data_IF_541668842116
#
_entry.id   IF_541668842116
#
_cell.length_a   1.000
_cell.length_b   1.000
_cell.length_c   1.000
_cell.angle_alpha   90.00
_cell.angle_beta   90.00
_cell.angle_gamma   90.00
#
_symmetry.space_group_name_H-M   'P 1'
#
loop_
_entity.id
_entity.type
_entity.pdbx_description
1 polymer ?
#
# COMPACT_ATOMS: atom_id res chain seq x y z
N UNK A 1 -14.78 -5.98 -13.63
CA UNK A 1 -13.12 -6.60 -13.73
C UNK A 1 -12.25 -5.08 -13.13
N UNK A 2 -11.33 -4.93 -12.06
CA UNK A 2 -10.30 -3.94 -12.06
C UNK A 2 -9.25 -3.67 -13.43
N UNK A 3 -9.33 -2.87 -14.08
CA UNK A 3 -7.89 -2.68 -15.08
C UNK A 3 -7.00 -1.24 -13.96
N UNK A 4 -6.25 -1.52 -13.97
CA UNK A 4 -5.15 -1.16 -12.82
C UNK A 4 -4.04 -0.22 -13.77
N UNK A 5 -4.31 1.06 -13.69
CA UNK A 5 -3.54 1.59 -14.80
C UNK A 5 -1.67 1.40 -14.08
N UNK A 6 -0.69 1.41 -14.85
CA UNK A 6 0.56 1.06 -14.43
C UNK A 6 1.23 2.74 -13.49
N UNK A 7 1.49 2.41 -12.19
CA UNK A 7 1.82 3.79 -11.74
C UNK A 7 2.71 4.63 -12.36
N UNK A 8 2.70 6.46 -12.57
CA UNK A 8 2.76 6.96 -12.95
C UNK A 8 1.60 7.93 -14.83
N UNK A 9 0.85 6.16 -14.66
CA UNK A 9 0.29 6.36 -16.09
C UNK A 9 -1.72 6.93 -15.58
N UNK A 10 -1.63 8.11 -16.28
CA UNK A 10 -2.99 8.58 -16.59
C UNK A 10 -4.44 7.90 -17.09
N UNK A 11 -5.09 7.68 -15.23
CA UNK A 11 -6.57 6.86 -16.18
C UNK A 11 -7.46 7.40 -17.52
N UNK A 12 -7.23 8.91 -17.85
CA UNK A 12 -7.93 9.76 -18.85
C UNK A 12 -6.77 8.78 -19.97
N UNK A 13 -5.58 8.68 -20.09
CA UNK A 13 -5.01 8.28 -20.83
C UNK A 13 -5.31 6.91 -21.44
N UNK A 14 -4.98 6.43 -20.09
CA UNK A 14 -5.43 4.33 -20.39
C UNK A 14 -6.92 4.45 -20.75
N UNK A 15 -7.96 5.45 -20.25
CA UNK A 15 -9.32 5.37 -21.14
C UNK A 15 -9.14 5.48 -22.47
N UNK A 16 -8.39 7.20 -22.65
CA UNK A 16 -8.31 7.04 -24.43
C UNK A 16 -7.85 5.66 -24.86
N UNK A 17 -7.24 5.17 -24.36
CA UNK A 17 -6.25 4.12 -25.33
C UNK A 17 -6.56 2.80 -25.14
N UNK A 18 -7.43 2.60 -24.47
CA UNK A 18 -9.02 1.40 -24.51
C UNK A 18 -9.84 1.86 -25.06
N UNK A 19 -10.22 3.15 -25.41
CA UNK A 19 -11.41 3.11 -26.11
C UNK A 19 -11.01 3.15 -28.12
N UNK A 20 -9.78 3.58 -28.11
CA UNK A 20 -9.60 3.61 -29.50
C UNK A 20 -8.83 2.03 -30.11
N UNK A 21 -8.03 1.65 -29.01
CA UNK A 21 -8.19 0.01 -29.25
C UNK A 21 -9.22 -0.69 -29.50
N UNK A 22 -10.32 -0.50 -28.37
CA UNK A 22 -11.84 -1.26 -28.61
C UNK A 22 -12.50 -0.65 -29.63
N UNK A 23 -12.51 0.27 -30.76
CA UNK A 23 -12.94 0.84 -31.45
C UNK A 23 -12.26 0.40 -32.73
N UNK A 24 -10.89 0.21 -32.84
CA UNK A 24 -10.24 -0.26 -34.04
C UNK A 24 -10.63 -1.50 -33.99
N UNK A 25 -10.93 -2.84 -32.74
CA UNK A 25 -11.30 -4.18 -33.26
C UNK A 25 -12.84 -4.26 -33.48
N UNK A 26 -13.71 -3.42 -32.96
CA UNK A 26 -15.21 -3.37 -33.44
C UNK A 26 -15.45 -3.19 -34.22
N UNK A 27 -14.37 -2.39 -35.38
CA UNK A 27 -14.50 -1.82 -36.98
C UNK A 27 -14.21 -2.96 -37.53
N UNK A 28 -12.94 -4.06 -37.14
CA UNK A 28 -12.24 -4.89 -37.89
C UNK A 28 -13.73 -6.29 -37.70
N UNK A 29 -14.26 -6.50 -36.48
CA UNK A 29 -15.86 -7.15 -36.18
C UNK A 29 -16.36 -6.78 -37.92
N UNK A 30 -17.32 -5.43 -37.44
CA UNK A 30 -18.69 -5.12 -38.44
C UNK A 30 -18.08 -5.01 -39.73
N UNK A 31 -16.78 -4.52 -40.27
CA UNK A 31 -16.20 -4.16 -41.54
C UNK A 31 -15.62 -4.71 -42.28
N UNK A 32 -14.60 -5.52 -41.78
CA UNK A 32 -13.33 -6.08 -41.65
C UNK A 32 -13.69 -6.82 -43.33
N UNK A 33 -12.19 -7.02 -43.91
CA UNK A 33 -11.84 -7.74 -45.15
C UNK A 33 -12.76 -9.12 -45.35
N UNK A 34 -13.14 -9.09 -46.41
CA UNK A 34 -14.10 -9.96 -46.83
C UNK A 34 -14.14 -11.80 -46.93
N UNK A 35 -12.03 -11.59 -47.22
CA UNK A 35 -11.15 -12.52 -47.27
C UNK A 35 -10.93 -13.26 -45.89
N UNK A 36 -10.56 -14.12 -45.98
CA UNK A 36 -10.28 -15.04 -44.39
C UNK A 36 -8.62 -14.87 -44.15
N UNK A 37 -7.83 -14.97 -45.13
CA UNK A 37 -6.50 -14.49 -44.46
C UNK A 37 -6.22 -13.24 -44.35
N UNK A 38 -6.98 -12.14 -45.56
CA UNK A 38 -6.73 -11.05 -44.98
C UNK A 38 -7.28 -10.09 -43.53
N UNK A 39 -8.45 -10.39 -43.19
CA UNK A 39 -9.41 -10.60 -42.06
C UNK A 39 -8.21 -11.28 -40.93
N UNK A 40 -7.37 -12.74 -41.05
CA UNK A 40 -6.90 -13.27 -39.95
C UNK A 40 -5.42 -11.71 -39.64
N UNK A 41 -4.87 -11.52 -40.80
CA UNK A 41 -3.60 -10.71 -41.03
C UNK A 41 -3.98 -9.78 -40.28
N UNK A 42 -5.22 -8.91 -40.87
CA UNK A 42 -5.50 -7.30 -39.91
C UNK A 42 -6.10 -7.96 -38.54
N UNK A 43 -6.30 -8.64 -38.22
CA UNK A 43 -6.51 -9.27 -36.67
C UNK A 43 -4.97 -9.35 -35.95
N UNK A 44 -3.84 -9.86 -36.82
CA UNK A 44 -3.10 -10.27 -36.12
C UNK A 44 -2.33 -8.71 -35.93
N UNK A 45 -2.26 -8.00 -36.57
CA UNK A 45 -1.70 -6.43 -36.56
C UNK A 45 -2.60 -5.88 -35.43
N UNK A 46 -3.80 -5.67 -35.52
CA UNK A 46 -4.11 -5.29 -34.59
C UNK A 46 -3.86 -5.69 -33.28
N UNK A 47 -3.94 -7.14 -32.82
CA UNK A 47 -2.97 -7.80 -31.48
C UNK A 47 -2.10 -7.00 -31.00
N UNK A 48 -1.09 -6.98 -32.26
CA UNK A 48 0.35 -6.48 -32.12
C UNK A 48 0.41 -5.03 -31.52
N UNK A 49 -0.52 -4.02 -32.52
CA UNK A 49 -0.79 -2.62 -32.16
C UNK A 49 -0.91 -2.80 -30.67
N UNK A 50 -2.50 -2.91 -30.16
CA UNK A 50 -2.92 -2.88 -29.24
C UNK A 50 -1.90 -3.40 -28.24
N UNK A 51 -1.00 -4.35 -28.07
CA UNK A 51 -0.25 -5.05 -27.10
C UNK A 51 0.89 -3.48 -26.87
N UNK A 52 1.56 -3.03 -28.11
CA UNK A 52 2.55 -1.79 -28.42
C UNK A 52 1.92 -0.94 -27.04
N UNK A 53 0.24 -0.19 -27.67
CA UNK A 53 -0.49 0.64 -26.85
C UNK A 53 -0.25 0.68 -25.18
N UNK A 54 -0.88 -0.42 -24.75
CA UNK A 54 -1.31 -0.93 -23.44
C UNK A 54 -0.25 -1.20 -22.48
N UNK A 55 0.98 -1.89 -23.13
CA UNK A 55 2.32 -2.41 -22.06
C UNK A 55 2.76 -1.28 -21.40
N UNK A 56 2.66 -0.34 -21.71
CA UNK A 56 3.03 1.21 -20.99
C UNK A 56 2.11 1.72 -19.86
N UNK A 57 0.52 1.12 -19.87
CA UNK A 57 -1.06 1.74 -19.72
C UNK A 57 -1.31 0.63 -18.10
N UNK A 58 -1.33 -0.59 -18.47
CA UNK A 58 -1.68 -1.45 -17.65
C UNK A 58 -0.34 -2.83 -17.08
N UNK A 59 -0.98 -3.36 -16.43
CA UNK A 59 -0.35 -4.78 -15.72
C UNK A 59 0.33 -5.78 -16.68
N UNK A 60 1.46 -6.03 -16.63
CA UNK A 60 1.42 -7.66 -17.92
C UNK A 60 0.04 -8.33 -17.87
N UNK A 61 -0.22 -8.85 -16.63
CA UNK A 61 -1.47 -9.99 -16.56
C UNK A 61 -2.74 -9.11 -16.83
N UNK A 62 -2.92 -8.02 -16.85
CA UNK A 62 -4.20 -7.65 -17.33
C UNK A 62 -4.12 -7.66 -18.96
N UNK A 63 -2.71 -6.97 -19.39
CA UNK A 63 -2.04 -6.91 -20.85
C UNK A 63 -2.79 -8.58 -21.65
N UNK A 64 -2.20 -9.37 -20.26
CA UNK A 64 -2.15 -10.80 -21.58
C UNK A 64 -4.02 -11.27 -21.27
N UNK A 65 -4.53 -10.57 -20.35
CA UNK A 65 -5.82 -11.02 -20.38
C UNK A 65 -6.73 -10.45 -21.29
N UNK A 66 -6.43 -8.35 -21.86
CA UNK A 66 -7.24 -7.88 -22.85
C UNK A 66 -6.53 -8.20 -24.40
N UNK A 67 -5.70 -8.67 -24.19
CA UNK A 67 -4.85 -9.31 -25.75
C UNK A 67 -3.76 -10.17 -25.26
N UNK A 68 -4.62 -11.65 -25.32
CA UNK A 68 -4.00 -12.90 -24.73
C UNK A 68 -2.88 -13.00 -26.23
N UNK A 69 -2.05 -13.47 -25.62
CA UNK A 69 -0.74 -13.87 -26.50
C UNK A 69 -1.12 -15.13 -27.50
N UNK A 70 -1.52 -15.92 -26.66
CA UNK A 70 -2.00 -17.46 -27.11
C UNK A 70 -2.97 -17.21 -27.76
N UNK A 71 -3.80 -16.90 -28.05
CA UNK A 71 -4.89 -16.22 -29.16
C UNK A 71 -3.94 -16.02 -30.38
N UNK A 72 -3.19 -14.67 -30.44
CA UNK A 72 -2.69 -15.05 -31.29
C UNK A 72 -1.49 -16.10 -32.28
N UNK A 73 -1.03 -17.10 -31.60
CA UNK A 73 -0.66 -17.61 -32.04
C UNK A 73 -1.14 -18.85 -32.78
N UNK A 74 -2.44 -19.31 -32.49
CA UNK A 74 -3.50 -20.07 -32.78
C UNK A 74 -4.05 -19.30 -34.25
N UNK A 75 -4.35 -18.28 -34.16
CA UNK A 75 -4.51 -16.76 -35.18
C UNK A 75 -3.36 -17.20 -36.30
N UNK A 76 -2.50 -17.36 -35.73
CA UNK A 76 -1.35 -17.23 -36.42
C UNK A 76 -0.83 -18.81 -37.22
N UNK A 77 -0.68 -19.41 -36.58
CA UNK A 77 -0.87 -21.10 -36.81
C UNK A 77 -1.82 -21.78 -37.82
N UNK A 78 -2.65 -21.15 -37.98
CA UNK A 78 -4.17 -21.49 -38.49
C UNK A 78 -4.14 -20.66 -39.51
N UNK A 79 -3.52 -19.79 -39.98
CA UNK A 79 -3.43 -18.54 -40.97
C UNK A 79 -1.75 -19.19 -42.13
N UNK A 80 -1.23 -19.29 -41.50
CA UNK A 80 -0.18 -20.74 -42.09
C UNK A 80 -0.40 -21.66 -42.58
N UNK A 81 -1.53 -22.11 -42.05
CA UNK A 81 -1.70 -23.73 -41.72
C UNK A 81 -2.99 -24.12 -42.78
N UNK A 82 -3.85 -23.07 -42.89
CA UNK A 82 -4.89 -23.13 -43.92
C UNK A 82 -5.26 -22.60 -44.97
N UNK A 83 -4.28 -21.26 -45.35
CA UNK A 83 -4.56 -20.33 -46.32
C UNK A 83 -5.05 -20.54 -47.73
N UNK A 84 -4.50 -21.54 -47.88
CA UNK A 84 -4.89 -21.54 -49.84
C UNK A 84 -6.03 -22.94 -49.78
N UNK A 85 -7.09 -23.07 -48.80
CA UNK A 85 -7.67 -24.79 -48.63
C UNK A 85 -9.39 -23.73 -48.41
N UNK A 86 -10.27 -24.09 -49.38
CA UNK A 86 -11.58 -23.57 -49.57
C UNK A 86 -12.48 -23.60 -47.70
N UNK A 87 -11.88 -25.32 -47.17
CA UNK A 87 -12.20 -25.33 -45.98
C UNK A 87 -11.32 -25.16 -45.10
N UNK A 88 -10.12 -24.46 -45.21
CA UNK A 88 -9.57 -23.65 -44.33
C UNK A 88 -9.57 -22.19 -43.96
N UNK A 89 -10.11 -21.71 -45.19
CA UNK A 89 -11.16 -20.24 -45.28
C UNK A 89 -11.98 -19.79 -44.10
N UNK A 90 -12.91 -21.51 -44.12
CA UNK A 90 -14.05 -21.08 -43.23
C UNK A 90 -14.02 -21.12 -41.45
N UNK A 91 -12.80 -22.13 -41.42
CA UNK A 91 -12.36 -22.08 -40.47
C UNK A 91 -11.52 -20.97 -39.42
N UNK A 92 -10.71 -20.69 -40.60
CA UNK A 92 -10.27 -19.69 -40.21
C UNK A 92 -11.13 -18.29 -39.52
N UNK A 93 -12.14 -18.09 -40.49
CA UNK A 93 -13.26 -16.99 -40.76
C UNK A 93 -14.17 -17.25 -39.04
N UNK A 94 -14.26 -18.57 -39.34
CA UNK A 94 -14.84 -19.03 -37.62
C UNK A 94 -14.11 -18.48 -36.12
N UNK A 95 -13.02 -18.86 -36.39
CA UNK A 95 -11.82 -18.48 -35.28
C UNK A 95 -11.13 -16.74 -35.00
N UNK A 96 -11.68 -16.50 -36.29
CA UNK A 96 -11.22 -15.02 -35.96
C UNK A 96 -12.33 -14.09 -35.39
N UNK A 97 -13.28 -14.16 -36.72
CA UNK A 97 -14.94 -14.16 -35.62
C UNK A 97 -15.00 -14.39 -34.25
N UNK A 98 -14.45 -15.25 -33.14
CA UNK A 98 -15.05 -16.14 -31.83
C UNK A 98 -14.54 -15.02 -31.87
N UNK A 99 -12.77 -15.15 -31.90
CA UNK A 99 -11.65 -13.69 -30.98
C UNK A 99 -11.93 -12.42 -31.24
N UNK A 100 -12.79 -11.64 -32.28
CA UNK A 100 -13.09 -10.71 -32.53
C UNK A 100 -14.42 -10.16 -31.70
N UNK A 101 -15.59 -11.26 -31.43
CA UNK A 101 -16.27 -10.83 -30.66
C UNK A 101 -16.08 -10.87 -28.98
N UNK A 102 -15.28 -11.62 -28.58
CA UNK A 102 -14.47 -11.71 -27.04
C UNK A 102 -14.16 -10.74 -26.89
N UNK A 103 -12.73 -10.49 -27.66
CA UNK A 103 -12.52 -9.47 -27.42
C UNK A 103 -12.87 -7.87 -27.35
N UNK A 104 -13.62 -7.63 -28.12
CA UNK A 104 -14.79 -6.13 -28.34
C UNK A 104 -15.68 -6.96 -27.09
N UNK A 105 -16.10 -8.47 -26.88
CA UNK A 105 -16.47 -8.09 -25.16
C UNK A 105 -15.60 -7.47 -23.83
N UNK A 106 -14.65 -7.99 -23.84
CA UNK A 106 -13.49 -8.21 -23.01
C UNK A 106 -13.51 -6.74 -22.82
N UNK A 107 -13.32 -5.79 -23.98
CA UNK A 107 -12.48 -4.68 -24.10
C UNK A 107 -14.26 -3.72 -23.66
N UNK A 108 -15.02 -3.92 -23.77
CA UNK A 108 -16.45 -3.16 -23.28
C UNK A 108 -16.36 -3.17 -21.81
N UNK A 109 -16.56 -4.48 -21.49
CA UNK A 109 -16.88 -4.48 -20.14
C UNK A 109 -15.30 -3.95 -19.40
N UNK A 110 -13.94 -4.05 -19.71
CA UNK A 110 -12.85 -3.64 -19.28
C UNK A 110 -13.54 -1.92 -18.92
N UNK A 111 -13.59 -1.18 -20.20
CA UNK A 111 -14.03 -0.19 -20.28
C UNK A 111 -15.54 0.75 -18.90
N UNK A 112 -16.35 0.04 -19.54
CA UNK A 112 -17.88 0.19 -18.37
C UNK A 112 -17.01 -0.35 -17.20
N UNK A 113 -16.50 -1.31 -16.60
CA UNK A 113 -15.50 -1.04 -15.23
C UNK A 113 -14.84 0.12 -14.77
N UNK A 114 -13.98 0.08 -15.79
CA UNK A 114 -13.00 1.44 -15.39
C UNK A 114 -13.86 2.79 -15.25
N UNK A 115 -14.83 3.24 -15.72
CA UNK A 115 -16.01 3.96 -15.92
C UNK A 115 -17.03 3.70 -14.64
N UNK A 116 -17.07 2.82 -14.05
CA UNK A 116 -17.95 2.75 -12.85
C UNK A 116 -17.13 2.84 -11.97
N UNK A 117 -15.53 2.70 -11.67
CA UNK A 117 -14.96 2.75 -11.07
C UNK A 117 -14.89 4.52 -10.60
N UNK A 118 -14.29 5.36 -11.85
CA UNK A 118 -14.52 6.63 -12.05
C UNK A 118 -15.45 7.25 -11.02
N UNK A 119 -16.66 7.27 -11.30
CA UNK A 119 -18.17 7.72 -11.06
C UNK A 119 -18.18 7.25 -9.37
N UNK A 120 -17.59 6.05 -9.26
CA UNK A 120 -17.25 5.37 -7.50
C UNK A 120 -16.73 6.08 -6.64
N UNK A 121 -15.79 7.00 -7.46
CA UNK A 121 -14.40 7.25 -6.74
C UNK A 121 -14.69 8.73 -6.78
N UNK A 122 -15.37 9.43 -7.76
CA UNK A 122 -14.91 10.93 -7.97
C UNK A 122 -16.37 11.83 -7.14
N UNK A 123 -17.24 11.31 -6.68
CA UNK A 123 -18.18 11.53 -5.75
C UNK A 123 -17.01 12.55 -4.74
N UNK A 124 -18.13 13.57 -4.20
CA UNK A 124 -17.56 14.63 -3.38
C UNK A 124 -16.77 14.23 -2.00
N UNK A 125 -15.73 14.69 -1.09
CA UNK A 125 -15.07 13.98 0.28
C UNK A 125 -13.56 13.59 -0.10
N UNK A 126 -12.74 13.45 0.93
CA UNK A 126 -11.30 13.29 1.05
C UNK A 126 -11.77 11.53 1.37
N UNK A 127 -10.67 11.24 0.10
CA UNK A 127 -10.40 9.66 0.29
C UNK A 127 -9.63 9.65 1.20
N UNK A 128 -9.51 8.80 1.98
CA UNK A 128 -8.50 8.18 3.12
C UNK A 128 -8.31 6.47 3.60
N UNK A 129 -7.55 6.02 2.91
CA UNK A 129 -7.47 4.77 3.19
C UNK A 129 -6.04 4.68 4.68
N UNK A 130 -6.78 3.93 6.08
CA UNK A 130 -6.16 3.98 7.34
C UNK A 130 -5.36 2.60 7.14
N UNK A 131 -4.01 2.70 7.39
CA UNK A 131 -3.42 1.44 7.89
C UNK A 131 -3.99 0.48 9.04
N UNK A 132 -3.67 -0.68 9.21
CA UNK A 132 -4.27 -1.60 10.13
C UNK A 132 -3.86 -1.23 11.45
N UNK A 133 -2.74 -0.69 11.67
CA UNK A 133 -2.65 -0.29 13.08
C UNK A 133 -3.38 0.42 13.54
N UNK A 134 -3.91 2.16 12.46
CA UNK A 134 -4.66 3.09 13.08
C UNK A 134 -6.01 1.86 13.90
N UNK A 135 -6.67 1.61 12.78
CA UNK A 135 -7.84 0.28 13.73
C UNK A 135 -7.59 -0.47 15.11
N UNK A 136 -6.07 -0.70 15.38
CA UNK A 136 -5.54 -1.67 16.18
C UNK A 136 -5.43 -0.58 17.19
N UNK A 137 -4.78 0.12 17.09
CA UNK A 137 -4.07 1.22 18.07
C UNK A 137 -4.29 2.67 18.79
N UNK A 138 -5.19 3.43 17.39
CA UNK A 138 -6.00 4.56 18.12
C UNK A 138 -7.22 4.59 19.40
N UNK A 139 -6.78 5.11 20.21
CA UNK A 139 -7.43 5.34 21.03
C UNK A 139 -8.82 5.07 21.03
N UNK A 140 -9.38 6.08 20.37
CA UNK A 140 -10.88 5.58 20.39
C UNK A 140 -11.07 5.10 18.91
N UNK A 141 -12.74 4.13 19.02
CA UNK A 141 -13.23 3.61 17.97
C UNK A 141 -13.63 4.22 16.68
N UNK A 142 -13.33 3.64 15.28
CA UNK A 142 -13.91 4.21 14.15
C UNK A 142 -15.36 4.97 14.17
N UNK A 143 -15.98 4.58 14.97
CA UNK A 143 -17.76 5.26 14.89
C UNK A 143 -17.25 6.73 15.99
N UNK A 144 -16.26 6.56 17.04
CA UNK A 144 -16.01 7.13 17.80
C UNK A 144 -15.59 8.74 17.71
N UNK A 145 -14.15 8.43 16.93
CA UNK A 145 -13.21 9.02 16.29
C UNK A 145 -13.92 10.37 15.76
N UNK A 146 -13.36 11.11 16.14
CA UNK A 146 -13.01 13.11 15.26
C UNK A 146 -11.77 13.03 14.32
N UNK A 147 -12.40 11.72 13.01
CA UNK A 147 -11.38 12.19 12.10
C UNK A 147 -11.56 13.62 10.79
N UNK A 148 -12.32 13.95 11.34
CA UNK A 148 -12.54 15.31 10.43
C UNK A 148 -11.46 16.41 11.43
N UNK A 149 -11.87 16.33 12.98
CA UNK A 149 -10.54 17.19 13.54
C UNK A 149 -9.11 17.26 13.26
N UNK A 150 -9.18 15.66 13.76
CA UNK A 150 -8.03 15.82 14.04
C UNK A 150 -6.68 15.42 12.67
N UNK A 151 -7.39 15.08 11.68
CA UNK A 151 -7.03 15.43 10.12
C UNK A 151 -7.34 16.74 9.63
N UNK A 152 -7.44 18.12 10.17
CA UNK A 152 -7.75 19.03 9.89
C UNK A 152 -8.39 19.30 8.41
N UNK A 153 -9.76 18.30 8.23
CA UNK A 153 -10.92 18.40 7.19
C UNK A 153 -11.73 18.73 6.87
N UNK A 154 -12.02 19.77 8.14
CA UNK A 154 -12.85 20.80 8.25
C UNK A 154 -14.48 19.86 8.40
N UNK A 155 -15.30 20.76 7.24
CA UNK A 155 -16.83 20.88 6.66
C UNK A 155 -16.79 19.37 5.82
N UNK A 156 -16.04 18.59 5.22
CA UNK A 156 -15.53 17.69 4.28
C UNK A 156 -16.11 16.61 4.59
N UNK A 157 -17.07 15.58 3.64
CA UNK A 157 -17.32 14.72 3.52
C UNK A 157 -15.79 13.49 3.29
N UNK A 158 -16.06 12.75 4.44
CA UNK A 158 -15.00 12.09 5.05
C UNK A 158 -15.13 10.23 3.96
N UNK A 159 -14.72 9.68 3.62
CA UNK A 159 -14.49 8.48 2.71
C UNK A 159 -13.50 7.48 2.69
N UNK A 160 -13.53 6.81 3.48
CA UNK A 160 -12.74 5.92 4.22
C UNK A 160 -12.88 4.46 3.18
N UNK A 161 -11.69 4.32 2.49
CA UNK A 161 -11.73 3.25 1.80
C UNK A 161 -10.23 2.19 2.54
N UNK A 162 -11.31 1.01 2.30
CA UNK A 162 -11.04 -0.29 3.55
C UNK A 162 -10.20 -1.80 2.55
N UNK A 163 -8.76 -1.25 1.96
CA UNK A 163 -7.99 -2.48 1.36
C UNK A 163 -8.50 -3.37 1.70
N UNK A 164 -8.80 -5.02 1.05
CA UNK A 164 -9.27 -6.08 1.46
C UNK A 164 -7.89 -6.79 2.53
N UNK A 165 -6.72 -6.12 2.27
CA UNK A 165 -5.55 -6.57 2.55
C UNK A 165 -5.48 -6.20 4.17
N UNK A 166 -6.22 -5.27 4.46
CA UNK A 166 -6.18 -4.41 5.79
C UNK A 166 -7.15 -5.06 6.62
N UNK A 167 -8.51 -5.62 6.07
CA UNK A 167 -9.56 -6.68 6.74
C UNK A 167 -8.52 -7.80 7.01
N UNK A 168 -7.58 -9.16 6.26
CA UNK A 168 -7.29 -9.82 6.21
C UNK A 168 -6.02 -9.85 7.46
N UNK A 169 -5.36 -8.60 7.71
CA UNK A 169 -4.70 -8.16 8.98
C UNK A 169 -5.32 -7.88 9.91
N UNK A 170 -6.84 -7.66 9.86
CA UNK A 170 -7.45 -7.14 11.16
C UNK A 170 -7.90 -9.15 11.56
N UNK A 171 -8.00 -9.52 10.77
CA UNK A 171 -8.77 -11.01 10.54
C UNK A 171 -7.53 -11.93 11.71
N UNK A 172 -6.17 -11.84 11.40
CA UNK A 172 -5.21 -12.47 11.75
C UNK A 172 -4.89 -11.94 12.84
N UNK A 173 -5.20 -10.74 13.51
CA UNK A 173 -5.07 -9.65 14.30
C UNK A 173 -5.67 -10.09 15.72
N UNK A 174 -6.95 -10.93 15.03
CA UNK A 174 -7.64 -11.08 16.38
C UNK A 174 -7.07 -12.21 17.79
N UNK A 175 -6.01 -13.07 17.03
CA UNK A 175 -5.51 -13.96 17.54
C UNK A 175 -4.25 -12.97 18.53
N UNK A 176 -3.72 -11.27 18.58
CA UNK A 176 -2.74 -10.93 18.99
C UNK A 176 -3.27 -10.38 20.53
N UNK A 177 -2.91 -10.79 21.69
CA UNK A 177 -3.00 -9.96 22.94
C UNK A 177 -4.80 -9.90 23.52
N UNK A 178 -4.89 -9.36 24.33
CA UNK A 178 -5.48 -8.96 25.14
C UNK A 178 -6.45 -8.22 24.10
N UNK A 179 -5.79 -6.47 24.65
CA UNK A 179 -6.33 -5.37 24.07
C UNK A 179 -6.21 -5.81 22.16
N UNK A 180 -5.07 -5.62 21.48
CA UNK A 180 -5.38 -5.16 20.04
C UNK A 180 -6.01 -6.42 19.44
N UNK A 181 -6.06 -7.68 19.71
CA UNK A 181 -7.09 -8.73 19.64
C UNK A 181 -8.17 -8.41 19.74
N UNK A 182 -8.80 -8.03 20.46
CA UNK A 182 -10.02 -7.36 20.76
C UNK A 182 -10.48 -6.23 19.83
N UNK A 183 -9.17 -5.24 19.52
CA UNK A 183 -9.94 -4.27 18.64
C UNK A 183 -9.97 -4.78 17.14
N UNK A 184 -8.92 -5.57 16.85
CA UNK A 184 -9.38 -5.70 15.54
C UNK A 184 -10.08 -6.65 15.48
N UNK A 185 -10.52 -7.88 16.13
CA UNK A 185 -11.80 -8.38 15.88
C UNK A 185 -12.75 -7.40 15.97
N UNK A 186 -13.28 -6.51 16.33
CA UNK A 186 -14.34 -5.42 16.42
C UNK A 186 -14.41 -4.63 15.41
N UNK A 187 -13.29 -4.16 14.85
CA UNK A 187 -13.22 -3.24 13.87
C UNK A 187 -13.45 -3.81 12.52
N UNK A 188 -13.38 -5.36 12.62
CA UNK A 188 -13.87 -6.52 11.37
C UNK A 188 -15.03 -6.61 11.65
N UNK A 189 -16.10 -6.89 12.36
CA UNK A 189 -17.03 -6.85 12.72
C UNK A 189 -17.84 -5.57 12.84
N UNK A 190 -17.06 -4.80 13.15
CA UNK A 190 -18.24 -3.59 12.50
C UNK A 190 -18.17 -3.18 11.39
N UNK A 191 -16.88 -3.32 10.20
CA UNK A 191 -17.03 -3.14 9.04
C UNK A 191 -17.80 -4.00 8.11
N UNK A 192 -18.06 -5.21 8.77
CA UNK A 192 -18.80 -5.88 7.59
C UNK A 192 -20.45 -5.76 8.14
N UNK A 193 -20.81 -5.18 8.87
CA UNK A 193 -21.92 -4.93 9.41
C UNK A 193 -22.27 -3.78 9.06
N UNK A 194 -21.76 -2.93 8.14
CA UNK A 194 -21.83 -1.72 8.20
C UNK A 194 -22.08 -1.77 6.22
N UNK A 195 -20.95 -2.66 6.20
CA UNK A 195 -20.80 -2.38 4.06
C UNK A 195 -21.56 -3.56 3.28
N UNK A 196 -22.51 -3.87 3.88
CA UNK A 196 -23.61 -5.56 3.22
C UNK A 196 -24.04 -5.45 1.63
N UNK A 197 -23.87 -3.88 1.15
CA UNK A 197 -24.25 -3.98 -0.27
C UNK A 197 -23.32 -3.23 -1.13
N UNK A 198 -23.14 -1.36 -0.65
CA UNK A 198 -22.12 -0.71 -1.34
C UNK A 198 -21.10 0.45 -0.49
N UNK A 199 -20.59 -0.05 0.42
CA UNK A 199 -20.13 1.33 1.23
C UNK A 199 -21.42 1.41 2.90
N UNK A 200 -20.32 1.76 3.94
CA UNK A 200 -21.70 2.06 4.77
C UNK A 200 -21.39 3.51 5.43
N UNK A 201 -22.53 4.06 6.08
CA UNK A 201 -22.80 5.42 6.93
C UNK A 201 -22.01 5.17 8.08
N UNK A 202 -21.03 5.85 8.53
CA UNK A 202 -20.50 5.24 10.33
C UNK A 202 -21.20 6.64 10.92
N UNK A 203 -20.97 7.94 10.03
CA UNK A 203 -21.74 8.97 10.64
C UNK A 203 -22.34 9.94 9.60
N UNK A 204 -23.22 10.10 10.16
CA UNK A 204 -23.84 11.30 9.17
C UNK A 204 -23.51 12.89 9.31
N UNK A 205 -24.08 13.74 8.08
CA UNK A 205 -23.63 14.79 8.22
C UNK A 205 -24.63 15.58 8.94
N UNK A 206 -23.67 16.34 10.41
CA UNK A 206 -24.04 16.80 11.54
C UNK A 206 -23.42 18.49 11.45
N UNK A 207 -24.75 19.39 11.25
CA UNK A 207 -23.93 20.71 11.29
C UNK A 207 -25.07 21.48 12.40
N UNK A 208 -25.12 20.93 13.78
CA UNK A 208 -26.11 21.51 14.86
C UNK A 208 -24.89 22.32 15.49
N UNK A 209 -23.45 22.14 15.34
CA UNK A 209 -22.70 23.16 16.18
C UNK A 209 -21.67 23.91 15.12
N UNK A 210 -21.96 25.00 15.06
CA UNK A 210 -20.53 25.66 13.52
C UNK A 210 -19.52 25.35 14.15
N UNK A 211 -18.82 24.85 15.85
CA UNK A 211 -17.53 25.06 15.80
C UNK A 211 -17.07 23.75 15.37
N UNK A 212 -18.15 22.58 15.36
CA UNK A 212 -17.53 21.31 15.25
C UNK A 212 -18.76 20.17 13.64
N UNK A 213 -19.26 21.09 12.96
CA UNK A 213 -20.04 20.94 12.20
C UNK A 213 -18.69 19.73 11.03
N UNK A 214 -19.75 18.71 11.17
CA UNK A 214 -18.65 17.48 10.39
C UNK A 214 -19.62 17.46 9.02
N UNK A 215 -18.95 16.50 7.87
CA UNK A 215 -19.17 16.24 6.51
C UNK A 215 -19.52 14.76 7.35
N UNK A 216 -20.66 13.73 6.16
CA UNK A 216 -20.37 12.56 6.22
C UNK A 216 -19.27 11.70 6.42
N UNK A 217 -19.20 10.65 7.12
CA UNK A 217 -17.99 9.58 7.65
C UNK A 217 -18.57 8.62 6.76
N UNK A 218 -17.98 7.87 5.33
CA UNK A 218 -18.78 6.61 5.18
C UNK A 218 -17.09 5.89 4.64
N UNK A 219 -17.59 4.28 5.03
CA UNK A 219 -16.57 3.77 4.71
C UNK A 219 -16.78 2.71 3.87
N UNK A 220 -15.91 2.02 2.87
CA UNK A 220 -15.99 1.09 1.82
C UNK A 220 -14.93 0.03 1.72
N UNK A 221 -15.38 -1.58 1.92
CA UNK A 221 -14.12 -2.49 1.49
C UNK A 221 -14.02 -1.93 0.17
N UNK A 222 -12.29 -1.82 -0.42
CA UNK A 222 -11.79 -2.30 -1.70
C UNK A 222 -11.27 -3.54 -1.62
N UNK A 223 -12.49 -4.48 -2.50
CA UNK A 223 -12.11 -5.81 -3.10
C UNK A 223 -10.76 -5.73 -3.89
N UNK A 224 -10.34 -6.93 -3.69
CA UNK A 224 -9.25 -7.39 -5.13
C UNK A 224 -9.85 -7.81 -5.94
N UNK A 225 -9.81 -7.26 -7.38
CA UNK A 225 -9.86 -7.56 -8.72
C UNK A 225 -9.55 -9.29 -8.70
N UNK A 226 -10.73 -9.89 -9.58
CA UNK A 226 -10.34 -11.48 -10.01
C UNK A 226 -8.67 -11.60 -10.75
N UNK A 227 -8.30 -12.57 -10.31
CA UNK A 227 -6.85 -12.64 -10.71
C UNK A 227 -5.73 -11.82 -10.58
N UNK A 228 -6.15 -10.82 -9.21
CA UNK A 228 -5.23 -9.96 -8.60
C UNK A 228 -4.53 -10.99 -7.68
N UNK A 229 -2.89 -10.57 -7.83
CA UNK A 229 -1.64 -11.88 -7.21
C UNK A 229 -1.14 -10.24 -6.00
N UNK A 230 -1.85 -10.57 -4.90
CA UNK A 230 -0.68 -9.73 -4.00
C UNK A 230 0.17 -9.52 -3.93
N UNK A 231 1.32 -8.40 -3.67
CA UNK A 231 2.48 -8.20 -3.03
C UNK A 231 2.97 -9.16 -1.51
N UNK A 232 4.16 -9.46 -1.86
CA UNK A 232 4.34 -10.13 -0.73
C UNK A 232 4.42 -9.58 0.73
N UNK A 233 4.63 -8.35 0.64
CA UNK A 233 4.68 -7.43 2.01
C UNK A 233 3.26 -6.35 1.68
N UNK A 234 2.34 -6.75 2.87
CA UNK A 234 0.88 -5.85 3.31
C UNK A 234 0.81 -4.90 3.06
N UNK A 235 2.10 -4.14 3.35
CA UNK A 235 2.30 -2.61 3.60
C UNK A 235 2.26 -2.06 1.88
N UNK A 236 3.09 -2.69 1.47
CA UNK A 236 3.35 -2.94 -0.02
C UNK A 236 2.00 -2.87 -0.90
N UNK A 237 1.36 -4.05 -0.49
CA UNK A 237 -0.11 -3.86 -1.08
C UNK A 237 -1.09 -2.89 -0.58
N UNK A 238 -1.03 -2.18 0.78
CA UNK A 238 -2.09 -1.29 1.08
C UNK A 238 -1.80 -0.17 0.24
N UNK A 239 -0.11 0.28 0.09
CA UNK A 239 0.04 1.61 -1.21
C UNK A 239 0.11 1.03 -2.15
N UNK A 240 -0.05 -0.11 -2.87
CA UNK A 240 -0.21 -0.43 -4.17
C UNK A 240 -1.96 -0.20 -4.02
N UNK A 241 -2.56 -0.64 -3.00
CA UNK A 241 -4.29 -0.41 -3.16
C UNK A 241 -4.61 0.58 -3.11
N UNK A 242 -4.13 1.86 -2.49
CA UNK A 242 -4.60 3.11 -2.36
C UNK A 242 -4.46 4.10 -3.56
N UNK A 243 -3.06 3.76 -4.36
CA UNK A 243 -2.70 4.29 -5.58
C UNK A 243 -3.82 3.91 -6.35
N UNK A 244 -4.14 2.96 -6.29
CA UNK A 244 -4.95 1.89 -7.72
C UNK A 244 -6.55 2.64 -7.12
N UNK A 245 -6.62 3.57 -6.25
CA UNK A 245 -7.72 4.31 -6.47
C UNK A 245 -7.68 5.11 -7.10
N UNK A 246 -9.33 5.46 -8.35
CA UNK A 246 -9.23 6.41 -9.08
C UNK A 246 -9.67 8.01 -8.51
N UNK A 247 -9.34 8.68 -9.40
CA UNK A 247 -10.29 10.39 -9.12
C UNK A 247 -9.50 10.61 -7.69
N UNK A 248 -9.77 11.28 -6.93
CA UNK A 248 -9.13 12.28 -6.27
C UNK A 248 -7.90 11.70 -5.78
N UNK A 249 -7.14 12.71 -5.20
CA UNK A 249 -5.74 11.91 -4.21
C UNK A 249 -6.34 11.62 -2.89
N UNK A 250 -6.02 10.37 -3.37
CA UNK A 250 -6.09 9.59 -1.90
C UNK A 250 -4.99 10.13 -0.39
N UNK A 251 -5.45 9.91 0.51
CA UNK A 251 -4.56 10.06 1.93
C UNK A 251 -4.40 9.25 2.51
N UNK A 252 -3.05 8.68 2.74
CA UNK A 252 -3.12 7.59 3.84
C UNK A 252 -2.55 8.04 5.54
N UNK A 253 -3.18 7.32 6.40
CA UNK A 253 -3.31 7.66 7.54
C UNK A 253 -2.61 6.45 8.02
N UNK A 254 -1.54 6.62 8.98
CA UNK A 254 -0.88 5.93 9.44
C UNK A 254 -0.02 6.00 10.76
N UNK A 255 0.27 5.39 11.98
CA UNK A 255 1.63 5.51 12.34
C UNK A 255 2.80 5.11 12.70
N UNK A 256 2.78 4.48 11.08
CA UNK A 256 4.31 4.01 11.19
C UNK A 256 5.42 4.49 10.02
N UNK A 257 6.01 5.52 10.38
CA UNK A 257 7.25 5.88 9.64
C UNK A 257 7.91 5.20 8.53
N UNK A 258 7.38 4.03 8.03
CA UNK A 258 8.07 3.34 7.16
C UNK A 258 6.90 3.13 6.05
N UNK A 259 5.48 3.13 6.49
CA UNK A 259 4.29 3.20 6.34
C UNK A 259 4.30 4.87 5.21
N UNK A 260 4.54 5.25 6.21
CA UNK A 260 4.59 7.23 5.47
C UNK A 260 5.71 7.25 4.53
N UNK A 261 6.54 6.49 4.90
CA UNK A 261 7.50 7.00 3.68
C UNK A 261 7.71 6.39 2.16
N UNK A 262 6.69 5.14 1.99
CA UNK A 262 6.20 4.20 0.77
C UNK A 262 5.69 5.16 0.42
N UNK A 263 4.16 5.48 1.40
CA UNK A 263 3.25 6.40 0.55
C UNK A 263 3.65 7.23 0.33
N UNK A 264 4.50 8.44 0.67
CA UNK A 264 4.94 9.49 0.13
C UNK A 264 6.12 9.71 -1.17
N UNK A 265 6.71 8.31 -1.12
CA UNK A 265 7.58 7.42 -2.44
C UNK A 265 6.23 7.34 -3.78
N UNK A 266 5.68 7.17 -3.27
CA UNK A 266 4.65 6.74 -4.52
C UNK A 266 3.99 7.99 -4.73
N UNK A 267 3.39 8.98 -4.28
CA UNK A 267 2.80 10.12 -4.22
C UNK A 267 1.50 10.78 -4.27
N UNK A 268 1.11 9.62 -2.41
CA UNK A 268 0.12 9.85 -1.61
C UNK A 268 0.12 10.87 -1.00
N UNK A 269 -0.92 11.48 -0.83
CA UNK A 269 -0.72 12.06 0.59
C UNK A 269 -0.44 11.82 2.00
N UNK A 270 0.01 11.60 2.62
CA UNK A 270 0.92 10.93 3.98
C UNK A 270 0.18 12.02 5.05
N UNK A 271 -0.68 11.03 6.08
CA UNK A 271 -0.76 12.03 7.56
C UNK A 271 -0.28 10.80 8.56
N UNK A 272 0.69 11.48 8.95
CA UNK A 272 1.39 10.48 10.24
C UNK A 272 0.32 10.65 11.43
N UNK A 273 -0.46 10.25 12.48
CA UNK A 273 -0.53 10.24 13.48
C UNK A 273 0.41 9.98 14.42
N UNK A 274 0.10 10.73 15.91
CA UNK A 274 0.91 10.95 16.84
C UNK A 274 0.70 9.75 17.78
N UNK A 275 1.73 8.87 17.69
CA UNK A 275 1.50 7.61 18.71
C UNK A 275 0.76 8.05 19.75
N UNK A 276 -0.59 7.38 20.56
CA UNK A 276 -1.20 7.62 21.89
C UNK A 276 0.20 7.61 22.62
N UNK A 277 0.26 8.94 23.49
CA UNK A 277 1.27 8.16 25.05
C UNK A 277 0.75 7.23 25.63
N UNK A 278 0.86 5.84 25.43
CA UNK A 278 0.80 4.72 26.60
C UNK A 278 1.21 5.39 27.33
N UNK A 279 -0.14 5.81 28.40
CA UNK A 279 -0.29 5.65 29.71
C UNK A 279 0.96 4.33 30.08
N UNK A 280 1.54 5.36 31.07
CA UNK A 280 2.71 4.51 31.83
C UNK A 280 1.43 3.57 32.69
N UNK A 281 0.80 2.36 32.53
CA UNK A 281 -0.15 1.61 32.92
C UNK A 281 1.10 1.31 33.49
N UNK A 282 0.49 1.40 35.52
CA UNK A 282 0.99 0.66 36.63
C UNK A 282 1.54 -0.82 36.15
N UNK A 283 3.05 -0.94 35.90
CA UNK A 283 3.70 -1.75 36.13
C UNK A 283 2.90 -3.09 36.86
N UNK A 284 2.35 -3.74 36.98
CA UNK A 284 1.53 -4.82 37.64
C UNK A 284 3.07 -4.87 38.62
N UNK A 285 3.32 -4.40 39.65
CA UNK A 285 4.05 -4.74 41.01
C UNK A 285 5.07 -6.12 40.68
N UNK A 286 6.11 -5.51 39.63
CA UNK A 286 6.85 -6.99 39.18
C UNK A 286 7.03 -7.26 40.21
N UNK A 287 6.57 -8.43 40.70
CA UNK A 287 6.84 -10.06 41.79
C UNK A 287 8.49 -9.47 41.01
N UNK A 288 9.51 -9.51 42.68
CA UNK A 288 10.67 -9.66 42.48
C UNK A 288 10.62 -11.23 42.15
N UNK A 289 11.67 -11.21 40.78
CA UNK A 289 11.91 -12.29 40.30
C UNK A 289 11.78 -12.32 38.17
N UNK A 290 12.83 -11.71 38.01
CA UNK A 290 13.50 -12.25 36.90
C UNK A 290 14.34 -10.97 35.89
N UNK A 291 15.19 -10.99 36.75
CA UNK A 291 16.68 -10.34 35.71
C UNK A 291 17.26 -11.46 35.04
N UNK A 292 16.69 -11.84 34.07
CA UNK A 292 17.34 -12.67 32.85
C UNK A 292 16.55 -12.71 31.44
N UNK A 293 17.05 -11.99 30.66
CA UNK A 293 16.49 -12.34 29.45
C UNK A 293 17.68 -11.44 28.10
N UNK A 294 18.16 -10.87 28.74
CA UNK A 294 19.77 -10.79 27.71
C UNK A 294 20.22 -11.19 27.02
N UNK A 295 20.38 -12.49 27.88
CA UNK A 295 21.39 -13.63 27.07
C UNK A 295 20.78 -14.57 26.00
N UNK A 296 19.43 -14.85 26.63
CA UNK A 296 18.52 -15.51 25.57
C UNK A 296 18.63 -15.60 24.28
N UNK A 297 18.86 -14.24 23.70
CA UNK A 297 18.97 -13.82 22.16
C UNK A 297 20.24 -13.88 21.74
N UNK A 298 21.40 -13.93 22.68
CA UNK A 298 22.54 -14.37 21.94
C UNK A 298 22.56 -15.61 21.80
N UNK A 299 22.19 -16.50 22.92
CA UNK A 299 22.07 -17.72 23.08
C UNK A 299 21.63 -19.10 21.95
N UNK A 300 20.03 -17.90 21.34
CA UNK A 300 19.26 -18.47 19.93
C UNK A 300 20.04 -18.16 19.22
N UNK A 301 21.15 -17.31 18.92
CA UNK A 301 21.68 -16.87 18.03
C UNK A 301 22.82 -18.06 17.65
N UNK A 302 23.47 -18.42 18.58
CA UNK A 302 24.66 -19.16 18.59
C UNK A 302 24.22 -20.57 18.58
N UNK A 303 23.03 -21.05 18.13
CA UNK A 303 22.53 -22.15 18.45
C UNK A 303 21.89 -22.29 16.63
N UNK A 304 21.92 -21.41 15.72
CA UNK A 304 21.20 -21.36 14.69
C UNK A 304 22.51 -22.54 13.49
N UNK A 305 21.89 -23.55 13.34
CA UNK A 305 23.20 -24.35 12.60
C UNK A 305 23.85 -23.55 11.40
N UNK A 306 22.76 -22.96 10.89
CA UNK A 306 23.69 -22.72 9.08
C UNK A 306 24.31 -21.65 9.53
N UNK A 307 26.11 -21.50 9.18
CA UNK A 307 26.67 -20.07 9.23
C UNK A 307 26.13 -19.27 8.70
N UNK A 308 25.08 -19.21 7.45
CA UNK A 308 24.90 -17.93 6.77
C UNK A 308 23.57 -17.14 7.45
N UNK A 309 22.38 -17.78 7.74
CA UNK A 309 21.68 -17.24 8.87
C UNK A 309 21.79 -17.38 9.81
N UNK A 310 23.20 -17.89 10.46
CA UNK A 310 23.23 -17.38 11.70
C UNK A 310 24.22 -15.62 11.58
N UNK A 311 24.54 -15.48 11.16
CA UNK A 311 25.78 -14.34 9.98
C UNK A 311 24.60 -13.19 10.33
N UNK A 312 23.64 -13.73 9.38
CA UNK A 312 22.40 -12.56 9.27
C UNK A 312 21.70 -12.01 10.61
N UNK A 313 21.18 -13.47 10.82
CA UNK A 313 20.30 -13.20 12.42
C UNK A 313 21.50 -12.40 13.57
N UNK A 314 22.89 -13.16 13.55
CA UNK A 314 23.92 -11.51 14.42
C UNK A 314 24.16 -10.42 13.82
N UNK A 315 24.00 -10.27 12.62
CA UNK A 315 24.32 -8.80 12.08
C UNK A 315 22.80 -8.13 12.21
N UNK A 316 21.49 -8.46 12.32
CA UNK A 316 20.30 -7.42 12.81
C UNK A 316 20.56 -7.36 14.68
N UNK A 317 20.92 -8.10 15.10
CA UNK A 317 20.69 -8.82 16.63
C UNK A 317 21.88 -6.90 16.93
N UNK A 318 22.76 -7.12 16.51
CA UNK A 318 23.83 -6.09 16.18
C UNK A 318 23.34 -4.54 16.12
N UNK A 319 22.67 -4.44 14.78
CA UNK A 319 21.95 -3.25 14.71
C UNK A 319 21.19 -2.65 16.01
N UNK A 320 20.18 -3.81 16.18
CA UNK A 320 19.48 -3.68 17.58
C UNK A 320 20.07 -2.97 18.42
N UNK A 321 21.06 -3.49 18.95
CA UNK A 321 22.04 -3.23 20.31
C UNK A 321 22.93 -1.45 19.81
N UNK A 322 23.11 -1.72 18.32
CA UNK A 322 24.00 -0.10 17.97
C UNK A 322 22.71 0.98 18.10
N UNK A 323 21.72 0.68 17.59
CA UNK A 323 20.21 1.87 18.02
C UNK A 323 20.06 2.19 19.07
N UNK A 324 19.48 1.07 20.03
CA UNK A 324 19.85 1.09 21.71
C UNK A 324 20.98 1.58 22.30
N UNK A 325 22.07 1.85 22.07
CA UNK A 325 23.10 2.23 22.38
C UNK A 325 23.28 3.75 21.94
N UNK A 326 22.44 4.27 20.59
CA UNK A 326 22.58 5.25 20.39
C UNK A 326 21.59 6.16 21.25
N UNK A 327 20.21 5.78 21.23
CA UNK A 327 19.37 6.07 21.94
C UNK A 327 19.49 6.29 23.70
N UNK A 328 20.24 5.38 24.30
CA UNK A 328 20.79 5.56 25.42
C UNK A 328 21.77 6.55 25.47
N UNK A 329 22.81 6.40 24.60
CA UNK A 329 24.09 7.63 24.43
C UNK A 329 23.35 9.16 24.45
N UNK A 330 22.00 8.90 23.54
CA UNK A 330 21.27 10.14 23.79
C UNK A 330 20.37 10.88 25.08
N UNK A 331 20.07 9.86 25.42
CA UNK A 331 19.52 9.86 27.23
C UNK A 331 20.25 10.30 28.08
N UNK A 332 21.54 9.75 28.17
CA UNK A 332 22.56 10.28 28.67
C UNK A 332 23.22 11.49 28.46
N UNK A 333 23.42 11.72 27.50
CA UNK A 333 23.66 13.21 26.77
C UNK A 333 22.32 14.39 27.66
N UNK A 334 21.48 13.87 27.03
CA UNK A 334 20.68 14.90 27.56
C UNK A 334 20.20 15.35 29.27
N UNK A 335 20.07 13.79 29.95
CA UNK A 335 20.57 14.23 31.26
C UNK A 335 21.51 14.83 31.58
N UNK A 336 22.83 15.17 31.05
CA UNK A 336 23.87 15.61 31.44
C UNK A 336 23.65 16.72 31.15
N UNK A 337 23.08 17.47 29.92
CA UNK A 337 23.25 18.71 29.53
C UNK A 337 22.17 19.37 30.62
N UNK A 338 20.80 18.90 31.35
CA UNK A 338 19.94 18.59 32.06
C UNK A 338 21.01 19.29 33.32
N UNK A 339 21.62 18.72 34.16
CA UNK A 339 22.47 18.62 34.88
C UNK A 339 23.44 20.14 34.82
N UNK A 340 24.13 20.20 33.47
CA UNK A 340 24.53 21.58 33.51
C UNK A 340 23.78 22.77 33.62
N UNK A 341 22.09 22.52 33.42
CA UNK A 341 21.46 23.73 33.28
C UNK A 341 21.10 24.15 34.80
N UNK A 342 20.99 22.83 35.37
CA UNK A 342 21.01 22.76 37.15
C UNK A 342 22.18 23.50 37.63
N UNK A 343 22.69 24.10 36.90
CA UNK A 343 24.18 24.60 37.63
C UNK A 343 24.85 24.09 38.39
N UNK A 344 25.02 22.26 37.76
CA UNK A 344 26.16 21.63 38.19
C UNK A 344 27.78 21.78 37.65
N UNK A 345 28.87 21.73 38.28
CA UNK A 345 30.18 21.92 37.07
C UNK A 345 30.55 20.58 37.34
N UNK A 346 31.58 19.87 36.24
CA UNK A 346 31.89 18.65 35.22
C UNK A 346 32.57 17.88 36.66
N UNK A 347 32.61 18.83 37.76
CA UNK A 347 33.23 17.62 38.69
C UNK A 347 31.98 16.78 39.43
N UNK A 348 31.15 18.19 40.09
CA UNK A 348 29.98 17.50 40.75
C UNK A 348 29.18 16.45 39.45
N UNK A 349 28.97 16.67 38.19
CA UNK A 349 28.35 15.47 37.66
C UNK A 349 28.94 14.23 37.40
N UNK A 350 30.37 14.41 37.54
CA UNK A 350 31.39 12.96 38.05
C UNK A 350 31.08 12.51 38.62
N UNK A 351 30.48 13.22 39.95
CA UNK A 351 31.00 12.48 41.28
C UNK A 351 30.01 11.93 41.28
N UNK A 352 28.44 12.37 40.79
CA UNK A 352 27.07 11.82 40.96
C UNK A 352 26.70 10.62 39.79
N UNK A 353 27.36 10.68 38.47
CA UNK A 353 27.55 9.54 37.19
C UNK A 353 28.35 8.82 37.68
N UNK A 354 29.43 8.71 38.26
CA UNK A 354 30.44 7.65 38.92
C UNK A 354 31.40 7.88 37.76
N UNK A 355 31.52 8.56 36.60
CA UNK A 355 31.81 9.02 35.69
C UNK A 355 33.72 10.02 36.21
N UNK A 356 34.42 9.65 35.33
CA UNK A 356 35.33 10.64 35.25
C UNK A 356 35.00 12.08 34.74
N UNK A 357 35.99 13.21 35.37
CA UNK A 357 35.49 14.40 34.88
C UNK A 357 35.84 14.65 33.35
N UNK A 358 37.02 13.90 33.10
CA UNK A 358 37.37 14.70 31.76
C UNK A 358 36.53 13.29 30.73
N UNK A 359 35.74 12.17 31.40
CA UNK A 359 34.67 11.77 30.11
C UNK A 359 33.31 12.07 30.27
N UNK A 360 32.97 13.32 31.34
CA UNK A 360 31.97 14.01 31.08
C UNK A 360 32.41 14.97 30.50
N UNK A 361 33.52 15.72 30.76
CA UNK A 361 33.66 16.73 29.15
C UNK A 361 33.78 16.49 28.16
N UNK A 362 34.03 15.23 27.60
CA UNK A 362 34.44 14.65 26.12
C UNK A 362 33.03 14.37 25.97
N UNK A 363 32.09 14.05 26.51
CA UNK A 363 30.71 13.50 26.08
C UNK A 363 29.62 14.78 26.01
N UNK A 364 29.98 15.90 26.45
CA UNK A 364 29.15 17.15 26.46
C UNK A 364 29.89 17.86 24.87
N UNK A 365 30.92 17.42 24.92
CA UNK A 365 31.66 17.95 24.03
C UNK A 365 31.63 18.13 22.87
N UNK A 366 31.24 16.79 22.41
CA UNK A 366 31.36 15.74 21.13
C UNK A 366 29.99 16.33 20.37
N UNK A 367 30.29 16.71 19.26
CA UNK A 367 28.95 17.36 18.14
C UNK A 367 28.05 16.72 18.58
N UNK A 368 26.52 16.89 18.39
CA UNK A 368 24.90 15.77 18.63
C UNK A 368 25.90 15.13 17.58
N UNK A 369 25.37 13.41 17.43
CA UNK A 369 25.29 12.45 16.31
C UNK A 369 24.52 13.22 15.05
N UNK A 370 25.39 13.42 13.94
CA UNK A 370 24.64 13.69 12.88
C UNK A 370 23.81 12.76 12.42
N UNK A 371 22.78 12.80 11.80
CA UNK A 371 22.00 11.72 11.31
C UNK A 371 22.45 11.21 10.41
N UNK A 372 22.52 9.79 10.70
CA UNK A 372 23.18 9.03 9.59
C UNK A 372 22.50 9.00 8.43
N UNK A 373 23.27 9.74 7.22
CA UNK A 373 22.32 10.05 5.69
C UNK A 373 22.19 8.60 5.63
N UNK A 374 21.09 8.23 5.12
CA UNK A 374 20.83 7.12 4.50
C UNK A 374 21.05 6.83 2.66
N UNK A 375 22.07 5.91 2.69
CA UNK A 375 22.88 5.85 1.75
C UNK A 375 22.28 6.76 0.34
N UNK A 376 22.75 8.00 -0.05
CA UNK A 376 22.65 8.80 -1.01
C UNK A 376 23.92 7.82 -2.22
N UNK A 377 22.88 7.68 -3.26
CA UNK A 377 23.97 7.24 -4.54
C UNK A 377 24.90 8.16 -5.13
N UNK A 378 25.96 8.05 -4.95
CA UNK A 378 26.99 8.74 -5.57
C UNK A 378 26.91 8.26 -6.80
N UNK A 379 26.45 9.36 -7.70
CA UNK A 379 26.55 9.68 -9.22
C UNK A 379 28.08 9.76 -9.63
N UNK A 380 28.68 8.66 -10.17
CA UNK A 380 30.40 8.58 -10.87
C UNK A 380 30.20 9.75 -12.17
N UNK A 381 30.80 10.76 -12.08
CA UNK A 381 31.08 11.02 -13.14
C UNK A 381 32.27 10.29 -14.36
N UNK A 382 31.88 10.58 -15.70
CA UNK A 382 32.68 10.41 -16.48
C UNK A 382 33.34 8.81 -17.38
#
# INVERSE_FOLDING_TARGET
MLITPLPGSSREALRSVLTQVHETVANLRSGGPPDALSRALAYLDWCHEAQRQLRHQVRPAELDYLVPLKSYEVVLSAAGSFGDQRVGARLIHGLVSTQLDERVSVLQAALDDLAEQVKRFERPGELLVLDTNVYMEHPEKIEAWDLAGDLYLGFEDVRIIVPLVVVDELDKGKRQGAERGYRAGYSVAYIDRITLEQGGVIRAQDFSVEEKARGMVTVEVLLDPPGHVRLPSNDDEIVDRAVAVPGRPVRLVTYDTKMAMRGRHVGLRVHRLEQPEQEEGKQPRRRRGREAKGGDRDAEVEQIRDPAERAVRAGELINVRQQSIGYLSRIRREAMDEMVADGLNHSQIADRTGLTRQRVGQLLAAPPADPTPAPEDQLAPE
#
